data_IF_372623120188
#
_entry.id   IF_372623120188
#
_cell.length_a   1.000
_cell.length_b   1.000
_cell.length_c   1.000
_cell.angle_alpha   90.00
_cell.angle_beta   90.00
_cell.angle_gamma   90.00
#
_symmetry.space_group_name_H-M   'P 1'
#
loop_
_entity.id
_entity.type
_entity.pdbx_description
1 polymer ?
#
# COMPACT_ATOMS: atom_id res chain seq x y z
N UNK A 1 -3.73 -22.71 -31.55
CA UNK A 1 -4.83 -21.52 -31.16
C UNK A 1 -4.84 -20.50 -29.37
N UNK A 2 -4.64 -19.67 -29.53
CA UNK A 2 -4.55 -18.59 -28.15
C UNK A 2 -5.63 -18.01 -27.87
N UNK A 3 -5.41 -18.82 -26.67
CA UNK A 3 -6.57 -18.31 -26.11
C UNK A 3 -7.26 -16.84 -25.79
N UNK A 4 -7.98 -16.24 -26.32
CA UNK A 4 -8.55 -14.94 -26.39
C UNK A 4 -8.52 -14.44 -24.81
N UNK A 5 -8.02 -13.02 -25.08
CA UNK A 5 -7.81 -12.61 -23.64
C UNK A 5 -8.73 -11.88 -23.36
N UNK A 6 -9.68 -12.46 -22.19
CA UNK A 6 -11.10 -11.81 -21.91
C UNK A 6 -10.65 -11.35 -20.30
N UNK A 7 -11.50 -10.47 -20.09
CA UNK A 7 -11.59 -10.07 -18.32
C UNK A 7 -11.23 -10.81 -17.61
N UNK A 8 -12.64 -11.62 -17.72
CA UNK A 8 -12.43 -13.10 -17.18
C UNK A 8 -10.79 -14.07 -17.42
N UNK A 9 -10.46 -14.27 -18.06
CA UNK A 9 -9.40 -14.77 -17.86
C UNK A 9 -8.23 -14.08 -17.20
N UNK A 10 -8.03 -12.93 -17.44
CA UNK A 10 -7.16 -12.20 -16.82
C UNK A 10 -7.10 -11.88 -15.60
N UNK A 11 -8.74 -11.97 -14.70
CA UNK A 11 -8.80 -12.26 -13.25
C UNK A 11 -8.47 -13.38 -13.01
N UNK A 12 -8.39 -14.63 -13.44
CA UNK A 12 -8.23 -16.13 -13.30
C UNK A 12 -7.09 -16.13 -13.61
N UNK A 13 -6.01 -15.48 -14.31
CA UNK A 13 -4.52 -15.55 -14.71
C UNK A 13 -3.72 -15.57 -13.46
N UNK A 14 -2.81 -16.75 -13.00
CA UNK A 14 -1.96 -16.17 -12.16
C UNK A 14 -0.87 -15.08 -12.26
N UNK A 15 -0.90 -13.93 -11.28
CA UNK A 15 -0.17 -13.03 -12.04
C UNK A 15 1.15 -12.76 -10.67
N UNK A 16 2.16 -11.96 -11.04
CA UNK A 16 3.48 -11.78 -10.41
C UNK A 16 3.38 -10.11 -10.61
N UNK A 17 3.56 -9.58 -9.46
CA UNK A 17 3.23 -8.18 -9.18
C UNK A 17 5.21 -7.70 -9.04
N UNK A 18 5.59 -6.94 -9.80
CA UNK A 18 6.92 -6.50 -9.49
C UNK A 18 7.14 -5.22 -9.03
N UNK A 19 6.16 -4.61 -8.75
CA UNK A 19 6.58 -2.68 -9.11
C UNK A 19 4.93 -2.53 -8.21
N UNK A 20 4.99 -2.41 -7.18
CA UNK A 20 3.81 -1.42 -6.49
C UNK A 20 4.15 -0.74 -5.39
N UNK A 21 3.63 0.23 -4.48
CA UNK A 21 4.23 0.58 -3.96
C UNK A 21 3.51 0.80 -2.47
N UNK A 22 3.51 0.48 -1.31
CA UNK A 22 2.82 0.34 -0.21
C UNK A 22 2.30 1.26 0.35
N UNK A 23 3.36 2.37 0.44
CA UNK A 23 3.02 3.79 1.08
C UNK A 23 1.84 4.22 -0.32
N UNK A 24 1.60 4.04 -1.25
CA UNK A 24 0.80 4.52 -2.26
C UNK A 24 -0.53 3.83 -2.44
N UNK A 25 -0.71 2.78 -1.96
CA UNK A 25 -1.69 1.70 -2.28
C UNK A 25 -3.01 1.37 -1.12
N UNK A 26 -3.19 2.15 -0.44
CA UNK A 26 -4.33 2.20 0.29
C UNK A 26 -5.55 1.99 -0.25
N UNK A 27 -6.24 1.43 0.53
CA UNK A 27 -7.86 1.88 0.61
C UNK A 27 -8.23 3.25 1.13
N UNK A 28 -8.90 3.52 -0.09
CA UNK A 28 -9.55 5.10 0.39
C UNK A 28 -10.09 4.83 2.23
N UNK A 29 -11.46 3.87 2.22
CA UNK A 29 -11.76 3.80 3.41
C UNK A 29 -10.68 3.82 5.14
N UNK A 30 -9.70 2.95 4.37
CA UNK A 30 -8.67 2.65 5.52
C UNK A 30 -7.96 4.01 5.55
N UNK A 31 -7.74 4.68 5.06
CA UNK A 31 -7.04 6.15 5.37
C UNK A 31 -8.34 7.16 5.60
N UNK A 32 -9.22 6.94 6.09
CA UNK A 32 -10.40 7.99 6.52
C UNK A 32 -10.03 7.00 7.87
N UNK A 33 -10.48 5.92 8.24
CA UNK A 33 -10.19 5.05 9.02
C UNK A 33 -9.25 5.56 10.59
N UNK A 34 -8.37 5.24 9.41
CA UNK A 34 -6.60 5.58 10.41
C UNK A 34 -6.34 7.03 10.63
N UNK A 35 -7.37 8.01 9.72
CA UNK A 35 -7.28 9.21 10.36
C UNK A 35 -7.95 10.19 11.39
N UNK A 36 -9.29 9.31 11.64
CA UNK A 36 -9.94 9.40 12.63
C UNK A 36 -9.41 8.76 14.42
N UNK A 37 -8.95 7.47 13.76
CA UNK A 37 -8.61 7.00 14.87
C UNK A 37 -6.68 7.54 15.50
N UNK A 38 -5.94 7.69 14.82
CA UNK A 38 -4.89 9.16 14.98
C UNK A 38 -5.18 10.13 14.98
N UNK A 39 -5.88 10.79 14.48
CA UNK A 39 -6.15 12.45 14.67
C UNK A 39 -5.92 13.42 13.44
N UNK A 40 -5.60 12.42 12.19
CA UNK A 40 -5.11 12.75 10.91
C UNK A 40 -6.31 14.12 10.33
N UNK A 41 -5.71 15.47 10.34
CA UNK A 41 -6.99 16.01 9.90
C UNK A 41 -7.26 16.81 8.60
N UNK A 42 -5.91 16.45 8.05
CA UNK A 42 -5.76 17.15 6.36
C UNK A 42 -5.89 16.50 5.13
N UNK A 43 -7.04 15.89 5.73
CA UNK A 43 -7.77 14.75 4.34
C UNK A 43 -8.36 15.88 3.59
N UNK A 44 -8.27 15.44 2.50
CA UNK A 44 -8.82 16.26 1.10
C UNK A 44 -10.39 16.43 1.39
N UNK A 45 -11.25 15.00 1.64
CA UNK A 45 -12.17 14.78 1.57
C UNK A 45 -12.50 13.54 2.83
N UNK A 46 -13.78 13.90 3.07
CA UNK A 46 -14.69 13.07 4.82
C UNK A 46 -15.25 11.98 4.66
N UNK A 47 -15.31 11.49 3.08
CA UNK A 47 -16.17 10.36 2.49
C UNK A 47 -15.21 9.33 1.60
N UNK A 48 -15.48 8.52 1.79
CA UNK A 48 -14.80 7.01 0.41
C UNK A 48 -14.54 8.05 -0.94
N UNK A 49 -15.86 8.24 -1.27
CA UNK A 49 -16.03 8.29 -2.87
C UNK A 49 -15.22 9.64 -3.06
N UNK A 50 -15.24 10.54 -2.36
CA UNK A 50 -14.47 12.07 -2.16
C UNK A 50 -12.90 11.45 -2.37
N UNK A 51 -12.35 11.22 -1.35
CA UNK A 51 -11.43 10.65 -1.11
C UNK A 51 -10.59 9.79 -2.25
N UNK A 52 -11.53 8.64 -2.70
CA UNK A 52 -10.68 8.33 -3.66
C UNK A 52 -11.06 8.78 -5.06
N UNK A 53 -11.88 9.84 -4.92
CA UNK A 53 -11.97 10.92 -6.64
C UNK A 53 -10.47 11.65 -6.34
N UNK A 54 -10.50 12.04 -5.36
CA UNK A 54 -9.26 12.77 -5.33
C UNK A 54 -7.81 12.50 -5.70
N UNK A 55 -7.91 10.71 -4.96
CA UNK A 55 -6.51 10.15 -5.52
C UNK A 55 -6.28 9.73 -7.01
N UNK A 56 -7.62 9.92 -7.71
CA UNK A 56 -7.86 9.39 -9.15
C UNK A 56 -7.26 10.14 -9.77
N UNK A 57 -7.90 11.30 -9.24
CA UNK A 57 -7.45 13.19 -10.28
C UNK A 57 -6.15 13.17 -10.26
N UNK A 58 -5.38 13.01 -9.04
CA UNK A 58 -4.18 13.45 -8.58
C UNK A 58 -3.28 12.54 -9.51
N UNK A 59 -3.61 10.78 -9.46
CA UNK A 59 -2.58 10.07 -10.24
C UNK A 59 -2.80 10.19 -11.90
N UNK A 60 -4.10 10.78 -12.35
CA UNK A 60 -4.50 11.03 -14.00
C UNK A 60 -3.93 12.58 -13.84
N UNK A 61 -3.19 13.57 -13.32
CA UNK A 61 -3.19 14.96 -13.58
C UNK A 61 -2.08 15.23 -14.81
N UNK A 62 -0.86 14.25 -15.39
CA UNK A 62 0.56 13.89 -15.98
C UNK A 62 1.24 14.96 -15.65
N UNK A 63 1.19 15.13 -14.23
CA UNK A 63 2.12 15.68 -13.15
C UNK A 63 2.65 15.00 -12.38
N UNK A 64 4.40 14.56 -12.90
CA UNK A 64 4.85 14.04 -11.54
C UNK A 64 4.54 14.66 -10.02
N UNK A 65 4.64 16.03 -9.99
CA UNK A 65 4.30 16.72 -8.75
C UNK A 65 3.29 16.48 -8.17
N UNK A 66 2.54 16.58 -8.95
CA UNK A 66 0.88 16.09 -8.52
C UNK A 66 0.20 14.29 -8.32
N UNK A 67 1.13 13.86 -9.04
CA UNK A 67 0.83 12.99 -8.53
C UNK A 67 2.07 12.36 -7.40
N UNK A 68 2.56 12.95 -6.96
CA UNK A 68 3.58 12.62 -5.62
C UNK A 68 2.26 13.68 -4.61
N UNK A 69 1.92 14.63 -4.80
CA UNK A 69 1.25 15.51 -3.34
C UNK A 69 0.29 14.55 -2.49
N UNK A 70 -0.64 13.77 -3.01
CA UNK A 70 -1.19 12.06 -2.04
C UNK A 70 -0.47 11.73 -1.59
N UNK A 71 0.35 11.27 -1.45
CA UNK A 71 1.32 10.37 -0.80
C UNK A 71 1.38 11.05 0.72
N UNK A 72 1.10 12.39 0.92
CA UNK A 72 1.58 13.13 2.17
C UNK A 72 0.63 12.90 3.06
N UNK A 73 -0.92 12.34 2.41
CA UNK A 73 -2.11 11.59 3.08
C UNK A 73 -1.87 10.37 3.12
N UNK A 74 -1.19 9.52 2.78
CA UNK A 74 -0.99 7.69 3.07
C UNK A 74 0.29 7.90 3.86
N UNK A 75 0.95 8.73 3.85
CA UNK A 75 1.92 8.21 4.94
C UNK A 75 2.09 9.01 5.81
N UNK A 76 0.84 9.85 6.15
CA UNK A 76 0.51 10.79 7.51
C UNK A 76 -0.40 10.15 8.18
N UNK A 77 -1.09 8.78 7.55
CA UNK A 77 -2.20 7.91 8.51
C UNK A 77 -1.09 6.89 8.89
N UNK A 78 -0.28 6.67 8.14
CA UNK A 78 0.83 5.45 8.40
C UNK A 78 1.81 5.68 9.56
N UNK A 79 1.75 6.46 10.47
CA UNK A 79 2.87 6.80 11.33
C UNK A 79 3.18 6.22 12.58
N UNK A 80 2.19 5.23 12.72
CA UNK A 80 2.26 3.92 13.78
C UNK A 80 2.14 2.19 13.22
N UNK A 81 2.94 1.33 14.27
CA UNK A 81 2.92 0.49 13.75
C UNK A 81 1.88 -0.29 13.88
N UNK A 82 0.72 -0.40 14.31
CA UNK A 82 -0.71 -0.78 13.89
C UNK A 82 -1.03 -0.87 12.44
N UNK A 83 -0.91 0.85 12.37
CA UNK A 83 -1.35 1.53 11.11
C UNK A 83 -0.75 0.73 9.82
N UNK A 84 0.83 0.68 10.16
CA UNK A 84 1.69 -0.04 9.01
C UNK A 84 1.43 -1.48 8.82
N UNK A 85 1.33 -2.25 9.79
CA UNK A 85 0.85 -3.38 9.94
C UNK A 85 -0.14 -3.53 9.52
N UNK A 86 -1.73 -2.80 9.57
CA UNK A 86 -2.85 -3.18 9.18
C UNK A 86 -2.63 -3.32 7.31
N UNK A 87 -1.94 -1.44 6.99
CA UNK A 87 -1.83 -1.54 5.37
C UNK A 87 -1.37 -2.62 4.98
N UNK A 88 0.00 -3.09 5.39
CA UNK A 88 0.71 -4.19 5.02
C UNK A 88 -0.23 -5.73 4.58
N UNK A 89 -0.81 -5.84 5.74
CA UNK A 89 -1.88 -6.88 5.92
C UNK A 89 -3.08 -6.91 4.53
N UNK A 90 -3.69 -5.41 4.98
CA UNK A 90 -4.95 -5.22 3.71
C UNK A 90 -4.07 -5.69 2.06
N UNK A 91 -2.86 -5.04 1.98
CA UNK A 91 -1.94 -4.93 0.83
C UNK A 91 -2.36 -6.96 0.08
N UNK A 92 -1.52 -7.33 0.83
CA UNK A 92 -1.36 -8.95 0.77
C UNK A 92 -3.04 -9.16 0.34
N UNK A 93 -3.76 -9.26 0.95
CA UNK A 93 -5.22 -9.47 0.79
C UNK A 93 -6.33 -9.16 -0.43
N UNK A 94 -5.47 -7.82 -0.81
CA UNK A 94 -6.19 -7.47 -1.77
C UNK A 94 -5.16 -7.97 -3.33
N UNK A 95 -4.23 -8.09 -3.61
CA UNK A 95 -3.52 -8.62 -4.16
C UNK A 95 -3.74 -10.11 -4.06
N UNK A 96 -4.03 -11.37 -3.25
CA UNK A 96 -4.40 -12.45 -3.56
C UNK A 96 -5.71 -12.80 -3.91
N UNK A 97 -7.19 -11.48 -3.55
CA UNK A 97 -7.99 -11.61 -4.14
C UNK A 97 -7.93 -10.98 -5.61
N UNK A 98 -6.94 -11.02 -6.11
CA UNK A 98 -6.68 -10.15 -7.58
C UNK A 98 -6.14 -11.53 -8.39
N UNK A 99 -5.84 -12.57 -7.87
CA UNK A 99 -4.77 -13.66 -7.99
C UNK A 99 -4.04 -13.50 -8.24
N UNK A 100 -3.03 -12.66 -7.72
CA UNK A 100 -1.71 -12.35 -7.73
C UNK A 100 -1.27 -13.50 -6.64
N UNK A 101 0.30 -13.96 -7.44
CA UNK A 101 0.58 -15.42 -6.68
C UNK A 101 2.08 -15.08 -6.07
N UNK A 102 3.09 -13.67 -6.64
CA UNK A 102 3.73 -13.26 -6.20
C UNK A 102 4.05 -12.00 -5.79
N UNK A 103 4.36 -11.38 -5.35
CA UNK A 103 4.32 -9.82 -5.44
C UNK A 103 5.54 -9.61 -5.01
N UNK A 104 6.39 -8.12 -5.01
CA UNK A 104 7.50 -7.64 -4.86
C UNK A 104 7.12 -6.09 -4.09
N UNK A 105 7.01 -5.71 -3.17
CA UNK A 105 6.20 -4.48 -2.67
C UNK A 105 7.45 -3.97 -1.59
N UNK A 106 7.08 -2.31 -2.75
CA UNK A 106 7.85 -1.39 -2.40
C UNK A 106 7.47 -0.51 -1.42
N UNK A 107 8.40 0.09 -0.19
CA UNK A 107 8.46 0.90 0.56
C UNK A 107 9.24 1.74 1.04
N UNK A 108 9.13 3.33 1.45
CA UNK A 108 10.30 3.77 1.83
C UNK A 108 10.15 4.10 3.61
N UNK A 109 10.64 3.03 4.21
CA UNK A 109 10.83 3.36 5.83
C UNK A 109 11.00 4.70 6.35
N UNK A 110 11.82 5.60 5.32
CA UNK A 110 12.17 7.18 6.69
C UNK A 110 10.96 7.27 6.42
N UNK A 111 9.71 7.38 5.41
CA UNK A 111 8.91 8.59 5.84
C UNK A 111 7.81 8.18 6.69
N UNK A 112 8.11 6.86 7.25
CA UNK A 112 6.96 6.59 8.37
C UNK A 112 7.86 6.47 9.95
N UNK A 113 8.58 7.53 10.45
CA UNK A 113 9.87 8.21 11.58
C UNK A 113 9.06 9.44 11.97
N UNK A 114 7.94 10.36 11.34
CA UNK A 114 7.76 11.64 12.04
C UNK A 114 6.97 11.38 13.40
N UNK A 115 6.55 10.27 13.74
CA UNK A 115 5.78 9.80 14.94
C UNK A 115 6.73 9.23 15.52
N UNK A 116 8.00 9.14 15.39
CA UNK A 116 8.91 9.13 17.05
C UNK A 116 9.13 7.56 16.77
N UNK A 117 8.53 6.61 15.13
CA UNK A 117 9.19 5.22 15.19
C UNK A 117 10.82 4.98 14.91
N UNK A 118 11.27 3.99 14.93
CA UNK A 118 12.77 3.59 14.77
C UNK A 118 12.13 3.24 13.53
N UNK A 119 13.57 3.14 12.14
CA UNK A 119 13.50 2.07 10.94
C UNK A 119 13.23 0.49 11.14
N UNK A 120 13.74 0.00 12.18
CA UNK A 120 13.55 -1.31 12.09
C UNK A 120 12.10 -1.83 13.07
N UNK A 121 11.44 -0.63 13.88
CA UNK A 121 10.07 -0.90 14.37
C UNK A 121 8.97 -0.52 13.01
N UNK A 122 9.49 -0.12 12.02
CA UNK A 122 8.76 0.47 10.64
C UNK A 122 8.60 -0.89 9.73
N UNK A 123 10.06 -1.05 9.77
CA UNK A 123 9.92 -2.67 8.68
C UNK A 123 9.62 -4.12 9.09
N UNK A 124 9.55 -3.63 11.08
CA UNK A 124 8.72 -5.04 11.41
C UNK A 124 7.33 -5.16 11.27
N UNK A 125 6.69 -3.92 11.76
CA UNK A 125 5.39 -3.77 11.37
C UNK A 125 5.15 -4.17 10.18
N UNK A 126 5.33 -3.52 9.14
CA UNK A 126 5.12 -3.75 7.90
C UNK A 126 5.25 -5.56 7.17
N UNK A 127 6.38 -6.24 7.77
CA UNK A 127 6.70 -7.66 7.23
C UNK A 127 6.02 -8.50 8.25
N UNK A 128 5.55 -8.09 9.89
CA UNK A 128 4.63 -8.55 10.57
C UNK A 128 3.23 -8.97 10.18
N UNK A 129 2.32 -7.18 8.96
CA UNK A 129 1.66 -7.41 8.57
C UNK A 129 1.28 -8.22 6.98
N UNK A 130 2.35 -8.11 6.53
CA UNK A 130 2.39 -9.15 5.62
C UNK A 130 2.46 -10.57 5.48
N UNK A 131 3.45 -11.35 6.81
CA UNK A 131 3.13 -12.86 7.00
C UNK A 131 1.53 -13.01 7.62
N UNK A 132 1.23 -12.15 8.14
CA UNK A 132 -0.72 -12.09 8.40
C UNK A 132 -0.91 -12.21 7.64
N UNK A 133 -1.24 -11.12 6.22
CA UNK A 133 -1.89 -11.55 4.89
C UNK A 133 -1.39 -12.53 4.53
N UNK A 134 -0.42 -13.22 4.37
CA UNK A 134 -0.05 -14.11 3.16
C UNK A 134 -0.81 -15.60 4.33
N UNK A 135 -0.62 -15.21 5.73
CA UNK A 135 -1.51 -16.48 6.36
C UNK A 135 -3.00 -16.53 5.89
N UNK A 136 -3.86 -15.49 6.63
CA UNK A 136 -4.97 -15.14 6.03
C UNK A 136 -5.50 -15.86 4.88
N UNK A 137 -4.97 -15.18 2.95
CA UNK A 137 -4.92 -15.19 2.03
C UNK A 137 -4.95 -17.33 1.82
N UNK A 138 -3.80 -17.86 2.45
CA UNK A 138 -3.67 -19.31 2.08
C UNK A 138 -4.80 -19.72 3.11
N UNK A 139 -5.40 -19.39 4.07
CA UNK A 139 -6.90 -20.27 4.48
C UNK A 139 -7.77 -20.09 3.88
N UNK A 140 -7.74 -18.90 2.68
CA UNK A 140 -8.86 -18.67 2.26
C UNK A 140 -8.89 -19.09 0.89
N UNK A 141 -8.01 -19.93 0.30
CA UNK A 141 -7.37 -20.83 -0.30
C UNK A 141 -7.04 -20.10 -2.16
N UNK A 142 -6.03 -18.86 -1.68
CA UNK A 142 -5.72 -18.48 -2.46
C UNK A 142 -4.41 -17.73 -1.99
N UNK A 143 -3.77 -18.41 -1.89
CA UNK A 143 -1.75 -18.70 -1.16
C UNK A 143 -1.32 -17.62 -2.24
N UNK A 144 -0.42 -16.74 -1.40
CA UNK A 144 0.43 -15.56 -2.29
C UNK A 144 1.55 -15.98 -1.44
N UNK A 145 2.89 -15.26 -1.88
CA UNK A 145 4.02 -14.73 -1.18
C UNK A 145 4.17 -13.00 -1.71
N UNK A 146 4.93 -12.83 -1.04
CA UNK A 146 5.18 -11.51 -0.86
C UNK A 146 6.79 -11.14 0.02
N UNK A 147 7.35 -10.14 -1.00
CA UNK A 147 8.51 -10.11 -0.56
C UNK A 147 8.61 -8.37 -0.32
N UNK A 148 9.39 -7.83 0.24
CA UNK A 148 9.74 -6.52 0.25
C UNK A 148 10.68 -5.66 0.08
N UNK A 149 10.91 -4.65 -0.33
CA UNK A 149 11.81 -3.88 -1.39
C UNK A 149 12.11 -2.71 -0.39
N UNK A 150 13.32 -2.62 0.07
CA UNK A 150 13.15 -0.98 0.87
C UNK A 150 14.03 -0.12 -0.26
N UNK A 151 12.90 1.18 -0.07
CA UNK A 151 13.22 2.35 -1.00
C UNK A 151 13.92 3.28 -0.45
N UNK A 152 14.63 4.01 -0.72
CA UNK A 152 16.12 4.72 -0.57
C UNK A 152 15.20 6.09 -1.40
N UNK A 153 14.96 7.52 -0.35
CA UNK A 153 14.64 8.48 -1.40
C UNK A 153 15.66 9.50 -1.74
N UNK A 154 15.61 9.83 -2.88
CA UNK A 154 16.84 10.47 -3.50
C UNK A 154 16.91 11.44 -2.74
N UNK A 155 15.84 12.34 -1.79
CA UNK A 155 15.92 13.64 -1.36
C UNK A 155 16.20 13.66 0.20
N UNK A 156 16.02 12.52 0.62
CA UNK A 156 16.11 12.28 2.17
C UNK A 156 17.19 12.26 2.60
N UNK A 157 17.98 12.17 4.24
CA UNK A 157 19.31 12.76 4.65
C UNK A 157 20.18 11.52 4.70
N UNK A 158 19.42 9.90 4.54
CA UNK A 158 19.74 8.71 4.51
C UNK A 158 20.27 8.23 3.13
N UNK A 159 19.81 8.71 2.18
CA UNK A 159 20.20 8.14 0.86
C UNK A 159 21.62 8.17 0.33
N UNK A 160 22.52 9.22 1.28
CA UNK A 160 23.54 9.81 0.42
C UNK A 160 25.06 8.81 0.69
#
# INVERSE_FOLDING_TARGET
>A
MTTPLTLDNIRRAPKALLHDHLDGGLRPATVLELAEQYGYDELPAGDVDGLATFFRTAAHSGSLVRYLEPFAHTVGVMQTPDALHRVARECVEDLAQDNVVYAEIRFAPELHIDGGLSLDAVVDAVLAGFADGEKAASADGRPITVRCLVTAMRHAARSR
#
